data_IF_441085474026
#
_entry.id   IF_441085474026
#
_cell.length_a   1.000
_cell.length_b   1.000
_cell.length_c   1.000
_cell.angle_alpha   90.00
_cell.angle_beta   90.00
_cell.angle_gamma   90.00
#
_symmetry.space_group_name_H-M   'P 1'
#
loop_
_entity.id
_entity.type
_entity.pdbx_description
1 polymer ?
#
# COMPACT_ATOMS: atom_id res chain seq x y z
N UNK A 1 19.69 5.96 26.61
CA UNK A 1 21.11 5.49 25.96
C UNK A 1 20.86 6.15 24.22
N UNK A 2 21.05 7.33 23.90
CA UNK A 2 20.62 8.10 22.58
C UNK A 2 21.98 7.51 22.06
N UNK A 3 22.70 6.42 21.43
CA UNK A 3 24.20 6.75 20.65
C UNK A 3 23.69 6.77 19.26
N UNK A 4 24.45 7.42 18.13
CA UNK A 4 24.65 7.40 16.82
C UNK A 4 24.07 6.27 16.22
N UNK A 5 22.69 6.22 15.92
CA UNK A 5 22.13 5.55 15.19
C UNK A 5 22.00 5.36 12.95
N UNK A 6 22.31 6.51 12.89
CA UNK A 6 22.78 7.12 11.35
C UNK A 6 23.72 6.17 10.88
N UNK A 7 24.67 6.16 11.16
CA UNK A 7 25.25 5.36 10.65
C UNK A 7 25.42 3.91 11.62
N UNK A 8 24.88 3.38 12.15
CA UNK A 8 24.43 2.01 12.08
C UNK A 8 23.23 1.81 11.28
N UNK A 9 22.57 2.49 10.77
CA UNK A 9 21.33 2.21 9.72
C UNK A 9 22.69 2.41 8.66
N UNK A 10 23.27 2.96 8.30
CA UNK A 10 23.63 2.94 6.70
C UNK A 10 25.15 1.56 6.96
N UNK A 11 25.21 1.39 7.63
CA UNK A 11 25.96 -0.08 8.19
C UNK A 11 25.24 -1.15 7.82
N UNK A 12 24.17 -1.10 8.46
CA UNK A 12 22.78 -2.01 7.95
C UNK A 12 22.50 -2.07 6.66
N UNK A 13 22.50 -1.09 6.08
CA UNK A 13 22.23 -1.27 4.27
C UNK A 13 23.85 -1.52 3.66
N UNK A 14 24.94 -1.29 4.17
CA UNK A 14 26.07 -1.86 3.12
C UNK A 14 26.07 -0.69 2.51
N UNK A 15 25.79 0.58 2.59
CA UNK A 15 25.83 1.83 1.75
C UNK A 15 27.00 2.17 1.43
N UNK A 16 27.29 2.39 -0.67
CA UNK A 16 28.47 3.04 -1.09
C UNK A 16 28.43 4.15 -1.55
N UNK A 17 29.69 5.09 -1.41
CA UNK A 17 29.53 6.49 -2.03
C UNK A 17 28.41 6.76 -2.72
N UNK A 18 27.96 6.32 -3.94
CA UNK A 18 26.85 6.50 -4.28
C UNK A 18 25.42 6.61 -3.28
N UNK A 19 25.48 5.67 -2.20
CA UNK A 19 24.15 5.30 -1.78
C UNK A 19 24.04 6.21 -1.03
N UNK A 20 22.81 6.80 -0.76
CA UNK A 20 22.20 7.36 0.60
C UNK A 20 21.02 6.79 1.73
N UNK A 21 21.10 7.16 2.60
CA UNK A 21 19.51 6.53 3.56
C UNK A 21 18.49 7.78 2.93
N UNK A 22 17.56 7.20 2.73
CA UNK A 22 16.59 8.16 2.71
C UNK A 22 15.84 8.04 3.88
N UNK A 23 14.99 9.22 4.27
CA UNK A 23 14.05 8.93 5.78
C UNK A 23 13.00 9.57 5.30
N UNK A 24 11.75 9.25 4.84
CA UNK A 24 10.45 9.76 5.20
C UNK A 24 9.81 10.04 6.13
N UNK A 25 8.70 11.09 6.78
CA UNK A 25 8.52 10.90 7.88
C UNK A 25 6.64 10.18 7.20
N UNK A 26 5.93 9.67 8.24
CA UNK A 26 4.69 9.14 8.26
C UNK A 26 3.90 9.20 9.03
N UNK A 27 3.07 10.54 8.58
CA UNK A 27 1.30 10.86 9.50
C UNK A 27 0.78 9.54 9.40
N UNK A 28 0.04 9.66 10.86
CA UNK A 28 -1.34 8.77 10.97
C UNK A 28 -0.70 7.63 11.17
N UNK A 29 0.41 7.36 11.89
CA UNK A 29 0.95 6.04 12.42
C UNK A 29 1.47 6.03 13.51
N UNK A 30 0.97 4.85 14.63
CA UNK A 30 1.49 4.88 15.97
C UNK A 30 2.53 3.66 15.73
N UNK A 31 4.02 4.33 16.08
CA UNK A 31 5.31 2.97 16.32
C UNK A 31 5.87 3.20 17.46
N UNK A 32 5.71 2.09 18.11
CA UNK A 32 6.35 2.16 19.19
C UNK A 32 7.61 1.61 19.30
N UNK A 33 7.85 0.76 18.14
CA UNK A 33 9.43 -0.03 18.37
C UNK A 33 9.29 -0.35 17.08
N UNK A 34 10.84 -0.64 16.76
CA UNK A 34 11.60 -0.80 14.66
C UNK A 34 10.76 -1.91 14.17
N UNK A 35 10.43 -1.79 12.90
CA UNK A 35 10.07 -2.67 12.37
C UNK A 35 10.56 -2.51 10.90
N UNK A 36 10.90 -3.87 10.61
CA UNK A 36 11.50 -3.98 9.34
C UNK A 36 10.29 -4.95 8.54
N UNK A 37 10.36 -4.21 6.94
CA UNK A 37 9.27 -4.61 6.01
C UNK A 37 9.79 -4.24 4.70
N UNK A 38 10.19 -5.62 4.04
CA UNK A 38 11.54 -5.62 2.88
C UNK A 38 12.89 -5.00 3.20
N UNK A 39 13.08 -4.00 2.16
CA UNK A 39 14.01 -3.46 2.59
C UNK A 39 13.68 -2.09 3.69
N UNK A 40 13.05 -1.65 3.59
CA UNK A 40 12.65 -0.45 4.44
C UNK A 40 12.38 -0.80 5.92
N UNK A 41 13.15 0.29 6.85
CA UNK A 41 12.93 0.27 8.08
C UNK A 41 11.95 1.51 8.75
N UNK A 42 10.51 1.03 9.22
CA UNK A 42 9.77 1.70 10.04
C UNK A 42 10.18 2.21 11.65
N UNK A 43 10.20 3.31 12.16
CA UNK A 43 10.71 3.33 13.41
C UNK A 43 9.89 4.53 14.42
N UNK A 44 9.88 4.57 15.45
CA UNK A 44 9.22 5.75 16.42
C UNK A 44 9.49 7.23 16.66
N UNK A 45 8.80 8.18 16.11
CA UNK A 45 9.33 9.17 16.63
C UNK A 45 10.25 9.62 17.96
N UNK A 46 11.46 10.50 17.51
CA UNK A 46 12.43 10.62 18.27
C UNK A 46 13.76 9.80 18.50
N UNK A 47 13.22 8.64 16.98
CA UNK A 47 14.74 7.53 17.04
C UNK A 47 15.85 7.96 16.79
N UNK A 48 15.95 8.71 15.44
CA UNK A 48 17.01 9.30 15.28
C UNK A 48 17.58 10.62 15.65
N UNK A 49 18.78 10.29 16.18
CA UNK A 49 19.45 11.85 17.06
C UNK A 49 20.18 12.54 15.33
N UNK A 50 19.53 13.38 15.24
CA UNK A 50 19.52 14.65 14.04
C UNK A 50 20.63 15.40 14.51
N UNK A 51 21.10 15.94 15.26
CA UNK A 51 21.77 16.46 16.24
C UNK A 51 23.02 16.40 15.09
N UNK A 52 23.78 15.60 15.08
CA UNK A 52 24.74 14.87 14.58
C UNK A 52 25.11 15.17 13.16
N UNK A 53 24.02 15.22 12.41
CA UNK A 53 24.23 15.41 11.12
C UNK A 53 24.30 17.45 10.98
N UNK A 54 25.53 17.02 9.59
CA UNK A 54 25.87 18.41 9.00
C UNK A 54 24.53 18.58 7.96
N UNK A 55 23.90 19.55 7.94
CA UNK A 55 23.09 19.74 7.32
C UNK A 55 23.72 21.22 6.28
N UNK A 56 22.76 20.48 5.37
CA UNK A 56 23.97 21.28 3.78
C UNK A 56 22.72 22.23 3.07
N UNK A 57 22.91 23.12 3.56
CA UNK A 57 21.41 24.11 3.55
C UNK A 57 22.06 25.10 2.47
N UNK A 58 20.91 24.71 1.32
CA UNK A 58 21.33 26.13 -0.04
C UNK A 58 20.18 26.93 0.39
N UNK A 59 20.09 27.22 1.53
CA UNK A 59 18.62 27.74 2.18
C UNK A 59 18.02 29.10 1.82
N UNK A 60 18.90 29.99 1.31
CA UNK A 60 18.38 31.69 1.51
C UNK A 60 18.33 32.09 -0.36
N UNK A 61 19.44 31.30 -1.18
CA UNK A 61 19.43 31.77 -2.78
C UNK A 61 18.99 31.20 -3.65
N UNK A 62 18.98 29.53 -2.79
CA UNK A 62 18.17 28.57 -4.41
C UNK A 62 16.92 28.25 -4.34
N UNK A 63 16.02 27.64 -5.78
CA UNK A 63 15.30 27.59 -5.82
C UNK A 63 14.21 26.80 -5.04
N UNK A 64 15.27 25.43 -4.68
CA UNK A 64 15.01 24.35 -4.04
C UNK A 64 15.02 24.81 -2.86
N UNK A 65 15.67 25.46 -1.88
CA UNK A 65 15.90 26.39 -0.70
C UNK A 65 14.51 26.83 -0.61
N UNK A 66 13.58 27.44 -1.21
CA UNK A 66 12.64 28.24 -0.89
C UNK A 66 11.45 27.52 -1.10
N UNK A 67 11.47 26.70 -1.98
CA UNK A 67 10.63 25.76 -2.15
C UNK A 67 10.18 24.98 -0.92
N UNK A 68 11.29 23.96 -0.06
CA UNK A 68 11.07 23.07 1.05
C UNK A 68 11.29 24.45 2.30
N UNK A 69 11.09 25.58 2.09
CA UNK A 69 11.48 26.23 3.34
C UNK A 69 9.81 27.00 2.76
N UNK A 70 9.51 27.10 2.07
CA UNK A 70 7.70 27.28 1.84
C UNK A 70 6.62 26.34 2.58
N UNK A 71 6.86 24.87 2.31
CA UNK A 71 6.39 23.83 2.33
C UNK A 71 6.47 23.53 4.26
N UNK A 72 7.66 24.03 4.82
CA UNK A 72 7.43 23.85 6.15
C UNK A 72 8.00 22.79 6.34
N UNK A 73 8.71 22.05 5.57
CA UNK A 73 9.36 20.43 5.70
C UNK A 73 10.91 21.52 6.81
N UNK A 74 11.04 20.37 8.02
CA UNK A 74 11.75 20.58 9.04
C UNK A 74 12.09 19.09 10.05
N UNK A 75 13.87 19.19 10.19
CA UNK A 75 14.43 17.76 10.44
C UNK A 75 13.62 17.67 11.71
N UNK A 76 12.91 18.59 12.49
CA UNK A 76 12.17 18.38 13.85
C UNK A 76 10.87 17.76 13.49
N UNK A 77 10.71 17.25 11.89
CA UNK A 77 9.18 16.64 12.28
C UNK A 77 9.42 15.11 12.56
N UNK A 78 10.61 14.58 12.60
CA UNK A 78 11.25 13.34 12.94
C UNK A 78 10.96 13.25 14.63
N UNK A 79 10.90 14.29 15.22
CA UNK A 79 10.77 14.42 16.47
C UNK A 79 9.68 13.80 17.13
N UNK A 80 8.73 14.00 16.29
CA UNK A 80 7.17 14.51 16.41
C UNK A 80 6.44 13.04 15.65
N UNK A 81 6.59 13.01 14.05
CA UNK A 81 6.30 11.68 13.90
C UNK A 81 7.24 10.64 13.95
N UNK A 82 6.60 9.29 13.71
CA UNK A 82 7.38 8.17 13.10
C UNK A 82 7.56 8.30 11.95
N UNK A 83 9.18 7.60 11.12
CA UNK A 83 9.44 7.72 9.91
C UNK A 83 9.78 6.49 9.64
N UNK A 84 9.73 6.13 8.41
CA UNK A 84 10.80 5.62 7.44
C UNK A 84 11.97 5.62 6.89
N UNK A 85 12.81 4.58 6.58
CA UNK A 85 13.81 4.29 6.04
C UNK A 85 14.40 3.44 5.57
N UNK A 86 15.27 3.89 4.31
CA UNK A 86 15.53 2.91 3.70
C UNK A 86 16.97 3.63 2.58
N UNK A 87 17.74 2.50 2.23
CA UNK A 87 19.06 2.46 1.03
C UNK A 87 18.57 3.19 -0.24
N UNK A 88 19.16 4.70 -0.77
CA UNK A 88 18.56 4.03 -1.89
C UNK A 88 19.93 4.89 -3.33
N UNK A 89 20.46 4.65 -4.28
CA UNK A 89 21.42 5.16 -5.15
C UNK A 89 21.06 6.04 -5.62
N UNK A 90 21.50 7.29 -5.37
CA UNK A 90 21.38 9.05 -5.55
C UNK A 90 22.79 9.05 -6.89
N UNK A 91 22.49 9.74 -8.08
CA UNK A 91 23.25 9.89 -9.04
C UNK A 91 23.74 11.80 -7.71
N UNK A 92 24.71 12.00 -7.30
CA UNK A 92 24.83 13.33 -6.43
C UNK A 92 25.36 14.53 -7.73
N UNK A 93 26.04 13.89 -8.15
CA UNK A 93 26.23 15.16 -9.30
C UNK A 93 25.14 15.70 -10.24
N UNK A 94 24.03 14.64 -10.71
CA UNK A 94 22.94 15.15 -10.77
C UNK A 94 22.18 15.73 -9.81
N UNK A 95 21.59 15.36 -8.83
CA UNK A 95 21.19 16.06 -7.91
C UNK A 95 21.88 17.80 -7.44
N UNK A 96 22.92 17.87 -7.80
CA UNK A 96 23.47 19.25 -7.14
C UNK A 96 23.66 20.24 -8.58
N UNK A 97 22.92 19.69 -9.37
CA UNK A 97 23.31 20.25 -10.70
C UNK A 97 21.75 20.75 -11.14
N UNK A 98 21.41 22.21 -10.66
CA UNK A 98 20.41 23.04 -11.22
C UNK A 98 18.81 22.21 -11.20
N UNK A 99 18.80 21.47 -10.07
CA UNK A 99 17.48 21.13 -9.92
C UNK A 99 16.44 22.08 -9.72
N UNK A 100 15.32 22.02 -10.45
CA UNK A 100 13.83 22.74 -10.58
C UNK A 100 13.02 21.92 -8.98
N UNK A 101 12.21 22.99 -8.33
CA UNK A 101 11.51 22.02 -8.02
C UNK A 101 10.54 20.64 -7.92
N UNK A 102 10.54 20.73 -9.26
CA UNK A 102 10.20 19.61 -10.43
C UNK A 102 10.41 18.27 -10.43
N UNK A 103 11.84 18.39 -10.17
CA UNK A 103 12.77 17.18 -10.24
C UNK A 103 12.64 17.07 -8.38
N UNK A 104 12.94 17.71 -7.58
CA UNK A 104 12.45 17.24 -5.99
C UNK A 104 11.50 16.49 -5.79
N UNK A 105 10.10 17.20 -6.67
CA UNK A 105 8.91 16.67 -6.25
C UNK A 105 8.90 15.28 -6.94
N UNK A 106 9.54 14.91 -8.15
CA UNK A 106 9.61 13.92 -8.87
C UNK A 106 10.11 12.37 -7.68
N UNK A 107 11.78 13.01 -7.47
CA UNK A 107 12.35 12.73 -6.53
C UNK A 107 11.91 11.96 -5.19
N UNK A 108 10.78 13.17 -4.43
CA UNK A 108 9.84 12.74 -2.99
C UNK A 108 8.89 11.59 -3.68
N UNK A 109 8.58 11.71 -5.15
CA UNK A 109 7.30 10.60 -4.94
C UNK A 109 8.30 9.43 -5.45
N UNK A 110 9.05 9.05 -6.24
CA UNK A 110 9.87 7.84 -5.93
C UNK A 110 10.31 7.58 -5.10
N UNK A 111 10.40 8.26 -3.96
CA UNK A 111 10.81 7.30 -2.34
C UNK A 111 9.70 7.47 -1.89
N UNK A 112 8.41 7.85 -1.82
CA UNK A 112 7.17 7.38 -1.53
C UNK A 112 6.79 6.35 -2.08
N UNK A 113 6.85 6.04 -3.30
CA UNK A 113 6.30 4.74 -4.06
C UNK A 113 7.31 3.63 -3.79
N UNK A 114 8.56 3.81 -3.22
CA UNK A 114 9.29 3.00 -2.97
C UNK A 114 8.88 2.31 -1.18
N UNK A 115 8.61 3.41 -0.10
CA UNK A 115 8.68 3.19 1.10
C UNK A 115 6.87 2.33 0.90
N UNK A 116 5.97 3.07 0.18
CA UNK A 116 4.16 2.90 -0.14
C UNK A 116 4.51 1.43 -0.11
N UNK A 117 5.31 0.55 -1.67
CA UNK A 117 5.44 -0.49 -1.40
C UNK A 117 5.38 -1.71 0.10
N UNK A 118 6.22 -1.22 0.88
CA UNK A 118 6.37 -1.57 2.05
C UNK A 118 5.35 -1.59 2.69
N UNK A 119 4.80 0.11 3.05
CA UNK A 119 3.27 0.06 3.78
C UNK A 119 2.27 -0.88 2.86
N UNK A 120 2.08 -1.23 1.56
CA UNK A 120 1.03 -2.08 1.38
C UNK A 120 0.59 -3.21 2.10
N UNK A 121 2.03 -4.32 2.56
CA UNK A 121 1.83 -5.04 3.42
C UNK A 121 1.43 -5.06 4.62
N UNK A 122 1.83 -3.39 5.35
CA UNK A 122 1.22 -2.91 6.59
C UNK A 122 -0.14 -3.04 6.64
N UNK A 123 -0.37 -2.13 5.62
CA UNK A 123 -2.19 -2.55 4.93
C UNK A 123 -2.83 -3.31 4.79
N UNK A 124 -2.14 -4.32 4.27
CA UNK A 124 -3.01 -5.92 4.32
C UNK A 124 -3.46 -6.42 5.47
N UNK A 125 -2.22 -6.85 6.39
CA UNK A 125 -2.21 -7.16 7.24
C UNK A 125 -2.92 -6.12 8.43
N UNK A 126 -2.94 -5.25 8.77
CA UNK A 126 -3.65 -4.39 9.90
C UNK A 126 -4.75 -3.34 9.37
N UNK A 127 -4.89 -3.34 8.30
CA UNK A 127 -6.15 -2.53 7.66
C UNK A 127 -7.39 -3.42 7.48
N UNK A 128 -8.59 -2.79 7.26
CA UNK A 128 -9.46 -3.74 6.73
C UNK A 128 -10.36 -2.69 5.92
N UNK A 129 -11.07 -3.06 4.22
CA UNK A 129 -11.85 -2.14 3.81
C UNK A 129 -13.22 -1.31 4.84
N UNK A 130 -14.15 -2.52 5.39
CA UNK A 130 -14.82 -1.35 5.88
C UNK A 130 -14.26 -0.57 7.04
N UNK A 131 -12.97 -0.15 7.20
CA UNK A 131 -12.79 0.33 8.01
C UNK A 131 -11.26 1.73 7.60
N UNK A 132 -11.88 2.42 7.12
CA UNK A 132 -10.92 3.46 6.59
C UNK A 132 -10.32 4.75 7.69
N UNK A 133 -10.35 4.66 8.79
CA UNK A 133 -10.25 5.54 9.86
C UNK A 133 -8.84 5.07 9.86
N UNK A 134 -8.38 3.90 10.12
CA UNK A 134 -7.30 3.00 10.66
C UNK A 134 -5.92 2.98 9.26
N UNK A 135 -5.91 3.68 8.42
CA UNK A 135 -4.96 3.73 7.29
C UNK A 135 -3.78 4.58 7.69
N UNK A 136 -2.19 4.25 7.84
CA UNK A 136 -1.44 5.19 7.85
C UNK A 136 -1.38 6.38 6.46
N UNK A 137 -1.02 7.64 6.81
CA UNK A 137 -0.60 8.30 5.65
C UNK A 137 0.34 7.84 4.58
N UNK A 138 0.34 8.19 3.24
CA UNK A 138 1.56 7.81 2.36
C UNK A 138 3.11 8.75 2.82
N UNK A 139 3.77 7.72 2.72
CA UNK A 139 4.91 7.96 3.03
C UNK A 139 5.63 9.24 2.52
N UNK A 140 6.36 10.02 3.60
CA UNK A 140 6.73 11.46 2.85
C UNK A 140 5.95 12.46 3.40
N UNK A 141 4.14 12.18 3.53
CA UNK A 141 3.56 13.04 3.79
C UNK A 141 3.91 13.36 5.22
N UNK A 142 3.99 14.94 5.66
CA UNK A 142 4.25 15.07 7.38
C UNK A 142 2.98 16.77 7.66
N UNK A 143 2.16 16.92 6.67
CA UNK A 143 0.65 17.98 7.06
C UNK A 143 0.02 17.54 6.62
N UNK A 144 -1.41 18.18 7.32
CA UNK A 144 -2.42 18.57 6.33
C UNK A 144 -2.81 19.07 5.00
N UNK A 145 -1.45 19.68 4.65
CA UNK A 145 -1.79 20.52 3.40
C UNK A 145 -1.11 20.09 2.25
N UNK A 146 -0.87 18.61 2.46
CA UNK A 146 -1.03 17.81 1.27
C UNK A 146 0.79 18.02 0.56
N UNK A 147 1.76 18.53 1.42
CA UNK A 147 3.08 18.51 1.56
C UNK A 147 3.60 17.49 1.81
N UNK A 148 4.74 16.98 1.38
CA UNK A 148 5.79 15.75 1.31
C UNK A 148 6.90 16.45 1.36
N UNK A 149 7.91 15.72 2.64
CA UNK A 149 9.24 15.71 2.31
C UNK A 149 9.74 14.49 2.58
N UNK A 150 11.19 15.49 2.17
CA UNK A 150 12.54 13.61 2.20
C UNK A 150 13.83 14.18 2.53
N UNK A 151 14.31 13.65 3.68
CA UNK A 151 15.77 13.75 4.41
C UNK A 151 16.14 12.65 3.74
N UNK A 152 17.86 13.25 3.03
CA UNK A 152 18.90 12.27 2.71
C UNK A 152 19.67 12.59 3.25
N UNK A 153 20.76 11.60 3.57
CA UNK A 153 21.77 11.34 5.04
C UNK A 153 22.87 10.74 3.80
N UNK A 154 24.02 11.02 3.64
CA UNK A 154 25.31 10.67 2.84
C UNK A 154 25.94 10.35 4.44
N UNK A 155 26.22 9.40 4.70
CA UNK A 155 26.96 8.47 5.71
C UNK A 155 28.18 9.01 5.87
N UNK A 156 29.00 9.11 4.69
CA UNK A 156 30.33 8.96 4.09
C UNK A 156 30.62 10.48 4.19
N UNK A 157 29.91 11.69 3.96
CA UNK A 157 30.67 13.01 4.48
C UNK A 157 29.81 13.55 5.59
N UNK A 158 28.88 12.47 6.15
CA UNK A 158 27.64 13.01 7.29
C UNK A 158 27.13 14.05 7.15
N UNK A 159 26.97 14.17 5.60
CA UNK A 159 25.71 14.95 5.43
C UNK A 159 24.71 14.65 5.22
N UNK A 160 23.81 15.73 5.64
CA UNK A 160 22.10 15.82 5.23
C UNK A 160 21.13 16.38 4.51
N UNK A 161 20.51 16.44 3.68
CA UNK A 161 19.78 17.68 2.34
C UNK A 161 18.29 17.41 3.29
N UNK A 162 17.21 18.34 2.61
CA UNK A 162 16.03 18.19 3.30
C UNK A 162 15.43 19.07 1.50
N UNK A 163 15.11 17.84 1.34
CA UNK A 163 13.54 18.58 0.24
C UNK A 163 12.14 18.51 0.62
N UNK A 164 11.53 19.51 0.27
CA UNK A 164 9.99 19.49 0.20
C UNK A 164 9.35 19.80 -0.65
N UNK A 165 8.18 19.06 -1.34
CA UNK A 165 7.14 19.29 -2.28
C UNK A 165 5.84 19.23 -1.78
N UNK A 166 5.14 19.73 -3.11
CA UNK A 166 3.42 19.21 -2.96
C UNK A 166 3.36 18.26 -3.30
N UNK A 167 3.44 17.12 -3.36
CA UNK A 167 3.39 16.06 -4.34
C UNK A 167 1.72 14.97 -4.42
N UNK A 168 0.89 15.35 -3.12
CA UNK A 168 0.02 14.41 -2.78
C UNK A 168 -1.03 15.97 -2.80
N UNK A 169 -2.14 15.17 -3.95
CA UNK A 169 -3.49 16.15 -4.51
C UNK A 169 -4.79 15.62 -3.32
N UNK A 170 -4.43 14.23 -3.06
CA UNK A 170 -5.51 14.00 -1.87
C UNK A 170 -5.21 13.48 -0.37
N UNK A 171 -5.94 13.70 0.16
CA UNK A 171 -5.23 13.15 2.19
C UNK A 171 -6.06 12.47 2.44
N UNK A 172 -6.28 11.48 3.22
CA UNK A 172 -6.87 10.35 4.16
C UNK A 172 -7.02 11.39 5.33
N UNK A 173 -8.16 12.86 5.35
CA UNK A 173 -9.05 13.46 6.29
C UNK A 173 -9.70 12.50 7.64
N UNK A 174 -9.93 11.64 7.68
CA UNK A 174 -10.75 10.82 8.75
C UNK A 174 -10.52 9.61 9.04
N UNK A 175 -10.10 9.58 10.49
CA UNK A 175 -9.87 8.22 11.51
C UNK A 175 -8.50 8.81 11.79
N UNK A 176 -8.31 7.77 12.85
CA UNK A 176 -7.01 8.30 13.58
C UNK A 176 -5.80 7.48 13.19
N UNK A 177 -5.75 6.73 11.86
CA UNK A 177 -4.39 5.98 11.97
C UNK A 177 -4.42 5.06 12.01
N UNK A 178 -2.83 4.17 12.06
CA UNK A 178 -3.06 2.76 12.19
C UNK A 178 -2.20 2.87 13.39
N UNK A 179 -2.06 2.09 14.49
CA UNK A 179 -1.11 1.59 15.16
C UNK A 179 -0.14 0.24 14.45
N UNK A 180 1.02 0.22 14.55
CA UNK A 180 1.47 -0.01 14.02
C UNK A 180 2.11 -1.98 14.59
N UNK A 181 2.23 -3.22 13.67
CA UNK A 181 2.05 -4.34 14.65
C UNK A 181 3.84 -4.33 14.92
N UNK A 182 4.61 -4.79 15.60
CA UNK A 182 5.77 -5.27 16.28
C UNK A 182 6.51 -6.13 15.03
N UNK A 183 5.70 -6.94 14.48
CA UNK A 183 6.28 -8.07 13.51
C UNK A 183 5.13 -7.63 12.13
N UNK A 184 5.76 -8.45 11.04
CA UNK A 184 5.23 -8.38 9.92
C UNK A 184 5.11 -9.56 9.52
N UNK A 185 4.25 -10.87 8.88
CA UNK A 185 4.17 -12.22 9.10
C UNK A 185 4.26 -12.38 6.92
N UNK A 186 3.60 -11.69 6.75
CA UNK A 186 3.70 -12.02 5.03
C UNK A 186 5.61 -11.26 4.51
N UNK A 187 6.25 -12.04 4.31
CA UNK A 187 7.24 -12.26 3.43
C UNK A 187 7.31 -12.35 1.95
N UNK A 188 7.81 -12.09 0.94
CA UNK A 188 7.79 -12.66 -0.22
C UNK A 188 9.02 -11.44 -0.77
N UNK A 189 9.56 -12.65 -1.99
CA UNK A 189 10.40 -11.82 -3.05
C UNK A 189 9.37 -10.84 -4.15
N UNK A 190 9.87 -10.24 -4.51
CA UNK A 190 8.82 -9.43 -5.51
C UNK A 190 9.31 -9.75 -7.30
N UNK A 191 10.70 -10.17 -7.25
CA UNK A 191 11.14 -10.76 -8.44
C UNK A 191 10.96 -12.46 -8.90
N UNK A 192 10.27 -13.10 -7.63
CA UNK A 192 10.68 -14.76 -8.05
C UNK A 192 8.96 -14.88 -8.21
N UNK A 193 8.85 -16.09 -9.05
CA UNK A 193 7.56 -16.82 -9.04
C UNK A 193 6.22 -16.50 -9.05
N UNK A 194 5.52 -15.85 -8.09
CA UNK A 194 4.09 -14.85 -8.09
C UNK A 194 4.01 -13.83 -7.80
N UNK A 195 5.54 -13.66 -7.15
CA UNK A 195 5.83 -12.42 -5.86
C UNK A 195 5.77 -10.79 -6.80
N UNK A 196 5.41 -11.18 -7.92
CA UNK A 196 5.23 -9.92 -9.06
C UNK A 196 3.80 -9.59 -9.07
N UNK A 197 2.74 -10.76 -8.59
CA UNK A 197 1.29 -10.73 -8.68
C UNK A 197 0.97 -10.19 -7.62
N UNK A 198 1.40 -10.96 -6.36
CA UNK A 198 1.56 -10.44 -4.92
C UNK A 198 1.48 -8.86 -4.90
N UNK A 199 2.71 -9.01 -5.11
CA UNK A 199 2.77 -7.09 -5.36
C UNK A 199 1.99 -5.98 -5.85
N UNK A 200 1.66 -6.75 -7.25
CA UNK A 200 0.40 -5.88 -7.40
C UNK A 200 -1.27 -5.70 -6.59
N UNK A 201 -1.20 -7.63 -6.28
CA UNK A 201 -2.79 -7.33 -5.38
C UNK A 201 -2.79 -6.36 -4.20
N UNK A 202 -1.66 -6.73 -3.77
CA UNK A 202 -1.21 -5.46 -2.58
C UNK A 202 -1.67 -3.79 -2.73
N UNK A 203 -0.98 -3.87 -3.84
CA UNK A 203 -0.76 -2.08 -4.88
C UNK A 203 -2.54 -2.32 -5.12
N UNK A 204 -3.38 -2.86 -5.39
CA UNK A 204 -4.44 -3.14 -6.13
C UNK A 204 -5.36 -2.56 -4.82
N UNK A 205 -4.89 -4.19 -3.24
CA UNK A 205 -5.69 -3.78 -1.90
C UNK A 205 -5.92 -2.31 -1.66
N UNK A 206 -4.49 -1.71 -1.43
CA UNK A 206 -4.41 -0.21 -0.99
C UNK A 206 -5.39 0.67 -1.78
N UNK A 207 -5.23 0.71 -3.02
CA UNK A 207 -6.33 0.95 -3.96
C UNK A 207 -7.83 1.28 -2.94
N UNK A 208 -8.41 -0.01 -3.16
CA UNK A 208 -9.64 -0.43 -2.41
C UNK A 208 -9.78 0.30 -1.27
N UNK A 209 -8.43 0.83 -0.25
CA UNK A 209 -8.74 1.00 1.04
C UNK A 209 -8.58 2.62 0.76
N UNK A 210 -7.94 3.25 0.02
CA UNK A 210 -8.04 4.67 -0.39
C UNK A 210 -9.32 5.22 -0.90
N UNK A 211 -10.27 4.28 -1.36
CA UNK A 211 -11.11 4.87 -2.75
C UNK A 211 -12.36 5.91 -1.75
N UNK A 212 -12.27 6.37 -2.47
CA UNK A 212 -12.83 8.15 -1.46
C UNK A 212 -14.51 7.70 -0.87
N UNK A 213 -15.20 7.05 -2.22
CA UNK A 213 -16.46 6.26 -2.03
C UNK A 213 -16.91 5.21 -1.60
N UNK A 214 -17.76 4.63 -1.42
CA UNK A 214 -18.12 3.71 -1.25
C UNK A 214 -18.53 2.26 -2.36
N UNK A 215 -19.54 3.65 -3.22
CA UNK A 215 -19.37 2.45 -5.07
C UNK A 215 -17.77 2.29 -5.51
N UNK A 216 -17.29 3.53 -5.21
CA UNK A 216 -15.41 3.18 -6.00
C UNK A 216 -15.03 2.26 -5.48
N UNK A 217 -15.20 2.34 -4.17
CA UNK A 217 -14.73 0.92 -3.25
C UNK A 217 -15.08 -0.44 -3.45
N UNK A 218 -16.51 -0.23 -3.94
CA UNK A 218 -16.68 -1.82 -4.29
C UNK A 218 -16.57 -2.05 -5.76
N UNK A 219 -16.17 -1.07 -6.75
CA UNK A 219 -16.10 -1.14 -8.17
C UNK A 219 -14.37 -1.72 -7.79
N UNK A 220 -13.73 -1.15 -7.13
CA UNK A 220 -12.09 -1.44 -7.17
C UNK A 220 -12.11 -2.60 -6.36
N UNK A 221 -12.50 -3.38 -5.63
CA UNK A 221 -12.62 -4.45 -5.08
C UNK A 221 -13.10 -5.40 -5.78
N UNK A 222 -14.32 -5.29 -7.10
CA UNK A 222 -14.47 -6.44 -7.82
C UNK A 222 -13.50 -6.52 -8.94
N UNK A 223 -12.63 -5.17 -9.39
CA UNK A 223 -11.35 -5.39 -10.09
C UNK A 223 -10.43 -6.05 -9.60
N UNK A 224 -10.02 -5.61 -8.11
CA UNK A 224 -9.36 -6.88 -7.24
C UNK A 224 -9.40 -8.53 -7.79
N UNK A 225 -10.79 -8.62 -7.15
CA UNK A 225 -11.07 -9.79 -7.24
C UNK A 225 -10.80 -10.66 -8.70
N UNK A 226 -11.49 -10.00 -9.61
CA UNK A 226 -10.90 -10.47 -11.07
C UNK A 226 -9.78 -10.45 -11.71
N UNK A 227 -8.44 -9.79 -11.07
CA UNK A 227 -7.09 -9.51 -10.83
C UNK A 227 -6.36 -10.70 -10.49
N UNK A 228 -7.27 -11.11 -9.21
CA UNK A 228 -6.88 -12.31 -8.36
C UNK A 228 -7.38 -13.51 -8.72
N UNK A 229 -8.05 -13.61 -10.29
CA UNK A 229 -8.42 -15.07 -10.67
C UNK A 229 -8.11 -15.44 -11.70
N UNK A 230 -7.47 -13.92 -12.31
CA UNK A 230 -6.74 -14.17 -13.59
C UNK A 230 -6.04 -12.67 -13.85
N UNK A 231 -4.50 -12.21 -13.38
CA UNK A 231 -3.86 -11.18 -13.79
C UNK A 231 -3.31 -10.82 -14.82
N UNK A 232 -3.56 -11.75 -16.18
CA UNK A 232 -2.94 -11.59 -17.25
C UNK A 232 -3.49 -11.93 -18.14
N UNK A 233 -5.13 -12.28 -18.09
CA UNK A 233 -6.00 -11.98 -19.10
C UNK A 233 -7.77 -11.61 -18.71
N UNK A 234 -7.70 -11.13 -19.18
CA UNK A 234 -9.48 -10.09 -18.70
C UNK A 234 -10.40 -11.11 -19.01
N UNK A 235 -11.06 -12.05 -17.86
CA UNK A 235 -11.57 -13.07 -17.92
C UNK A 235 -13.44 -12.14 -18.22
N UNK A 236 -14.28 -12.87 -18.54
CA UNK A 236 -15.78 -13.52 -18.15
C UNK A 236 -15.96 -13.27 -16.34
N UNK A 237 -16.58 -12.33 -16.18
CA UNK A 237 -16.90 -12.89 -14.60
C UNK A 237 -17.06 -14.27 -13.87
N UNK A 238 -17.98 -15.06 -14.89
CA UNK A 238 -18.32 -16.17 -14.77
C UNK A 238 -17.49 -17.50 -14.56
N UNK A 239 -15.88 -17.05 -15.17
CA UNK A 239 -14.89 -17.74 -15.18
C UNK A 239 -13.87 -17.61 -13.31
N UNK A 240 -14.03 -16.00 -13.35
CA UNK A 240 -13.43 -15.49 -12.44
C UNK A 240 -14.04 -16.37 -11.17
N UNK A 241 -15.52 -16.24 -10.91
CA UNK A 241 -16.01 -16.71 -10.00
C UNK A 241 -15.21 -18.43 -9.54
N UNK A 242 -15.49 -19.05 -9.90
CA UNK A 242 -14.49 -20.63 -9.80
C UNK A 242 -13.81 -20.82 -8.98
N UNK A 243 -12.80 -19.13 -9.60
CA UNK A 243 -10.82 -19.47 -9.50
C UNK A 243 -11.04 -18.80 -7.56
N UNK A 244 -11.70 -18.07 -7.45
CA UNK A 244 -11.92 -17.42 -6.05
C UNK A 244 -12.63 -18.07 -5.14
N UNK A 245 -14.07 -18.99 -5.39
CA UNK A 245 -15.20 -19.57 -4.87
C UNK A 245 -13.68 -20.50 -3.98
N UNK A 246 -13.53 -21.67 -5.05
CA UNK A 246 -12.45 -22.14 -4.09
C UNK A 246 -11.27 -22.48 -3.42
N UNK A 247 -11.06 -21.03 -2.92
CA UNK A 247 -9.50 -20.84 -1.67
C UNK A 247 -11.19 -20.29 -0.41
N UNK A 248 -12.62 -20.45 -0.45
CA UNK A 248 -13.25 -19.51 0.38
C UNK A 248 -14.00 -21.10 0.90
N UNK A 249 -14.67 -21.76 0.27
CA UNK A 249 -15.25 -22.82 0.62
C UNK A 249 -14.90 -23.98 1.11
N UNK A 250 -15.45 -24.41 2.13
CA UNK A 250 -15.03 -25.59 3.21
C UNK A 250 -15.76 -26.78 2.56
N UNK A 251 -17.11 -27.10 1.59
CA UNK A 251 -17.37 -28.04 0.94
C UNK A 251 -18.11 -27.81 -0.05
N UNK A 252 -19.09 -28.80 -1.02
CA UNK A 252 -19.78 -28.47 -1.83
C UNK A 252 -20.50 -28.01 -1.52
N UNK A 253 -21.49 -28.25 -0.54
CA UNK A 253 -22.38 -26.85 0.16
C UNK A 253 -22.64 -25.35 -0.10
N UNK A 254 -21.26 -25.28 0.65
CA UNK A 254 -20.82 -23.49 0.51
C UNK A 254 -20.61 -23.78 -0.57
N UNK A 255 -19.43 -23.89 -1.49
CA UNK A 255 -18.68 -23.94 -2.87
C UNK A 255 -20.93 -23.08 -3.32
N UNK A 256 -21.24 -23.83 -3.75
CA UNK A 256 -22.80 -23.41 -4.37
C UNK A 256 -23.37 -21.77 -3.52
N UNK A 257 -23.46 -22.14 -2.13
CA UNK A 257 -24.10 -20.70 -1.63
C UNK A 257 -23.43 -19.57 -2.15
N UNK A 258 -21.69 -19.74 -1.83
CA UNK A 258 -20.80 -18.43 -2.08
C UNK A 258 -21.18 -18.25 -4.03
N UNK A 259 -21.65 -19.33 -5.02
CA UNK A 259 -21.53 -19.19 -6.30
C UNK A 259 -22.72 -18.81 -6.75
N UNK A 260 -24.10 -18.63 -5.70
CA UNK A 260 -25.09 -17.73 -5.91
C UNK A 260 -24.92 -16.37 -5.44
N UNK A 261 -24.20 -16.03 -4.35
CA UNK A 261 -23.90 -14.88 -3.79
C UNK A 261 -22.80 -13.98 -4.61
N UNK A 262 -22.12 -14.38 -5.19
CA UNK A 262 -21.24 -14.29 -6.50
C UNK A 262 -21.95 -13.30 -7.14
N UNK A 263 -23.22 -14.59 -7.30
CA UNK A 263 -24.17 -13.94 -8.95
C UNK A 263 -24.19 -12.82 -8.53
N UNK A 264 -25.00 -12.38 -6.74
CA UNK A 264 -25.51 -11.37 -6.18
C UNK A 264 -24.61 -10.11 -6.58
N UNK A 265 -23.13 -10.68 -6.20
CA UNK A 265 -22.19 -9.54 -6.24
C UNK A 265 -21.99 -8.84 -8.09
N UNK A 266 -22.27 -9.59 -8.58
CA UNK A 266 -22.03 -9.76 -10.29
C UNK A 266 -23.26 -9.10 -11.35
N UNK A 267 -23.47 -10.82 -11.86
CA UNK A 267 -25.32 -10.27 -12.68
C UNK A 267 -26.43 -10.85 -12.40
N UNK A 268 -26.55 -10.98 -10.95
CA UNK A 268 -28.00 -11.75 -10.69
C UNK A 268 -28.94 -10.99 -11.65
N UNK A 269 -30.12 -11.97 -12.32
CA UNK A 269 -31.12 -11.46 -12.74
C UNK A 269 -32.62 -11.62 -11.96
N UNK A 270 -33.59 -11.10 -11.73
CA UNK A 270 -34.72 -11.28 -10.92
C UNK A 270 -35.41 -12.43 -11.73
N UNK A 271 -36.69 -12.98 -10.82
CA UNK A 271 -37.72 -13.52 -11.83
C UNK A 271 -37.90 -12.91 -13.28
N UNK A 272 -38.41 -11.57 -13.29
CA UNK A 272 -38.52 -10.86 -14.79
C UNK A 272 -37.42 -10.90 -15.80
N UNK A 273 -36.65 -11.43 -15.65
CA UNK A 273 -35.37 -11.62 -16.41
C UNK A 273 -34.52 -10.05 -16.36
N UNK A 274 -34.97 -9.13 -15.10
CA UNK A 274 -34.13 -7.90 -14.95
C UNK A 274 -33.27 -8.13 -14.12
N UNK A 275 -31.53 -7.17 -14.78
CA UNK A 275 -30.35 -7.06 -13.55
C UNK A 275 -30.69 -6.81 -12.55
N UNK A 276 -30.38 -7.25 -11.50
CA UNK A 276 -30.36 -6.97 -10.35
C UNK A 276 -28.95 -7.04 -9.30
N UNK A 277 -28.15 -7.56 -10.03
CA UNK A 277 -26.51 -8.42 -9.71
C UNK A 277 -25.57 -6.30 -9.33
N UNK A 278 -25.03 -6.38 -8.24
CA UNK A 278 -24.48 -4.96 -7.87
C UNK A 278 -23.82 -4.53 -8.71
N UNK A 279 -22.68 -5.08 -9.60
CA UNK A 279 -22.01 -4.48 -10.33
C UNK A 279 -22.60 -4.46 -11.76
N UNK A 280 -23.73 -5.03 -12.01
CA UNK A 280 -24.43 -4.87 -13.37
C UNK A 280 -24.94 -3.39 -13.11
N UNK A 281 -25.51 -3.34 -11.80
CA UNK A 281 -26.64 -1.99 -11.78
C UNK A 281 -25.76 -0.84 -11.24
N UNK A 282 -24.05 -1.25 -10.75
CA UNK A 282 -22.85 0.04 -10.82
C UNK A 282 -22.01 0.52 -11.90
N UNK A 283 -21.91 -0.69 -12.71
CA UNK A 283 -20.89 -0.23 -13.48
C UNK A 283 -21.82 0.20 -15.41
N UNK A 284 -23.07 -0.95 -15.55
CA UNK A 284 -24.09 -0.40 -16.56
C UNK A 284 -25.18 0.05 -16.69
N UNK A 285 -25.67 0.63 -15.49
CA UNK A 285 -26.99 1.50 -14.83
C UNK A 285 -26.56 2.70 -14.14
N UNK A 286 -24.54 2.59 -13.49
CA UNK A 286 -24.93 3.99 -13.09
C UNK A 286 -25.09 4.55 -11.61
N UNK A 287 -26.01 3.07 -10.94
CA UNK A 287 -26.24 3.38 -9.72
C UNK A 287 -25.33 3.63 -8.39
N UNK A 288 -25.84 3.99 -7.67
CA UNK A 288 -24.61 4.23 -6.38
C UNK A 288 -24.49 2.96 -5.61
N UNK A 289 -23.82 2.59 -4.89
CA UNK A 289 -23.89 1.06 -4.05
C UNK A 289 -25.07 1.86 -2.66
N UNK A 290 -24.85 2.80 -2.64
CA UNK A 290 -25.75 3.73 -1.72
C UNK A 290 -27.10 4.11 -2.36
N UNK A 291 -27.39 3.72 -3.23
CA UNK A 291 -28.75 3.59 -3.98
C UNK A 291 -29.48 2.20 -3.42
N UNK A 292 -28.53 0.93 -3.68
CA UNK A 292 -28.91 -0.39 -4.04
C UNK A 292 -28.84 -1.22 -2.45
N UNK A 293 -27.97 -0.69 -1.32
CA UNK A 293 -28.22 -0.97 -0.07
C UNK A 293 -28.15 0.17 0.55
N UNK A 294 -28.45 -0.39 2.54
CA UNK A 294 -28.21 0.56 3.49
C UNK A 294 -26.93 0.62 4.14
N UNK A 295 -26.66 1.41 4.58
CA UNK A 295 -25.53 1.61 5.44
C UNK A 295 -24.49 0.30 6.10
N UNK A 296 -25.65 -0.74 7.08
CA UNK A 296 -25.47 -1.54 7.76
C UNK A 296 -24.82 -2.52 6.49
N UNK A 297 -25.79 -2.92 5.61
CA UNK A 297 -25.57 -3.81 4.67
C UNK A 297 -24.13 -3.38 3.59
N UNK A 298 -23.97 -2.25 3.38
CA UNK A 298 -22.80 -1.59 2.48
C UNK A 298 -21.41 -2.53 3.75
N UNK A 299 -21.45 -1.95 4.84
CA UNK A 299 -20.49 -2.95 5.98
C UNK A 299 -20.36 -3.92 5.93
N UNK A 300 -21.51 -4.82 6.08
CA UNK A 300 -21.36 -6.25 6.03
C UNK A 300 -20.98 -6.56 4.41
N UNK A 301 -21.51 -5.80 3.75
CA UNK A 301 -20.45 -6.15 2.29
C UNK A 301 -19.28 -5.69 2.40
N UNK A 302 -18.47 -5.32 2.87
CA UNK A 302 -16.64 -4.71 3.09
C UNK A 302 -16.61 -5.90 3.46
N UNK A 303 -16.71 -5.98 5.33
CA UNK A 303 -16.46 -7.34 6.12
C UNK A 303 -16.30 -8.56 4.42
N UNK A 304 -17.27 -8.51 3.79
CA UNK A 304 -17.37 -9.64 3.09
C UNK A 304 -16.42 -9.99 2.18
N UNK A 305 -16.18 -8.50 1.20
CA UNK A 305 -15.20 -8.70 0.38
C UNK A 305 -14.06 -8.79 1.07
N UNK A 306 -13.68 -7.86 1.55
CA UNK A 306 -12.10 -7.92 2.72
C UNK A 306 -11.83 -9.39 2.87
N UNK A 307 -12.72 -10.24 3.27
CA UNK A 307 -12.49 -11.60 3.41
C UNK A 307 -11.72 -12.12 2.77
N UNK A 308 -13.48 -12.04 1.59
CA UNK A 308 -12.51 -12.25 0.22
C UNK A 308 -11.02 -12.29 -0.53
N UNK A 309 -10.59 -11.17 -0.52
CA UNK A 309 -9.73 -10.98 -1.20
C UNK A 309 -8.31 -11.05 -0.12
N UNK A 310 -8.29 -11.03 1.15
CA UNK A 310 -7.48 -10.96 2.12
C UNK A 310 -6.87 -12.91 2.10
N UNK A 311 -7.75 -13.57 2.24
CA UNK A 311 -8.15 -14.68 2.26
C UNK A 311 -7.04 -15.62 1.10
N UNK A 312 -7.39 -15.30 -0.45
CA UNK A 312 -6.49 -15.13 -2.11
C UNK A 312 -5.45 -15.02 -1.51
N UNK A 313 -4.81 -13.50 -1.12
CA UNK A 313 -3.72 -12.98 -1.07
C UNK A 313 -3.05 -13.73 -0.30
N UNK A 314 -3.18 -14.43 0.87
CA UNK A 314 -2.96 -15.24 2.28
C UNK A 314 -2.84 -16.83 1.17
N UNK A 315 -3.06 -17.01 0.79
CA UNK A 315 -2.73 -18.06 0.15
C UNK A 315 -1.80 -18.18 -0.54
N UNK A 316 -1.68 -17.08 -1.75
CA UNK A 316 -0.71 -16.57 -2.19
C UNK A 316 0.95 -16.60 -1.55
N UNK A 317 0.93 -15.67 -0.77
CA UNK A 317 1.74 -15.62 0.28
C UNK A 317 2.55 -17.30 0.60
N UNK A 318 1.28 -18.46 1.14
CA UNK A 318 1.95 -19.29 0.78
C UNK A 318 2.63 -20.01 -0.39
N UNK A 319 2.42 -19.69 -1.59
CA UNK A 319 2.37 -20.30 -2.94
C UNK A 319 3.84 -19.19 -3.18
N UNK A 320 4.01 -18.44 -2.62
CA UNK A 320 5.03 -17.06 -3.29
C UNK A 320 5.96 -17.33 -4.30
N UNK A 321 7.31 -18.56 -4.32
CA UNK A 321 8.13 -19.13 -4.94
C UNK A 321 7.39 -19.77 -6.16
N UNK A 322 6.45 -20.33 -6.05
CA UNK A 322 5.65 -21.16 -7.39
C UNK A 322 5.55 -19.78 -8.53
N UNK A 323 5.13 -20.81 -9.75
CA UNK A 323 4.83 -20.01 -11.31
C UNK A 323 3.28 -20.24 -10.37
N UNK A 324 2.66 -19.19 -11.70
CA UNK A 324 1.65 -19.03 -11.69
C UNK A 324 0.61 -20.34 -12.11
N UNK A 325 1.09 -21.18 -13.10
CA UNK A 325 0.39 -22.59 -13.29
C UNK A 325 1.12 -23.56 -12.03
N UNK A 326 1.55 -23.37 -11.02
CA UNK A 326 1.34 -24.21 -10.19
C UNK A 326 0.86 -23.92 -8.91
N UNK A 327 0.26 -22.53 -9.15
CA UNK A 327 -0.69 -21.74 -8.07
C UNK A 327 -2.32 -22.02 -8.72
N UNK A 328 -2.22 -22.11 -10.10
CA UNK A 328 -3.32 -22.60 -10.63
C UNK A 328 -4.02 -23.98 -10.94
N UNK A 329 -2.74 -24.87 -10.54
CA UNK A 329 -3.35 -26.28 -9.86
C UNK A 329 -3.11 -26.41 -8.48
N UNK A 330 -2.99 -25.86 -7.49
CA UNK A 330 -3.29 -26.06 -6.17
C UNK A 330 -5.06 -25.57 -6.14
N UNK A 331 -5.18 -24.02 -7.08
CA UNK A 331 -6.69 -24.17 -7.03
C UNK A 331 -7.78 -24.95 -7.63
N UNK A 332 -7.12 -26.25 -8.77
CA UNK A 332 -7.60 -27.25 -9.34
C UNK A 332 -7.33 -28.76 -8.09
N UNK A 333 -6.42 -28.38 -6.98
CA UNK A 333 -6.70 -29.26 -6.13
C UNK A 333 -8.00 -29.13 -4.80
N UNK A 334 -7.61 -27.86 -4.58
CA UNK A 334 -9.34 -27.15 -4.47
C UNK A 334 -10.44 -27.56 -4.81
N UNK A 335 -10.88 -27.40 -5.95
CA UNK A 335 -11.99 -27.77 -6.31
C UNK A 335 -12.12 -28.98 -6.43
N UNK A 336 -11.40 -30.13 -6.52
CA UNK A 336 -11.26 -31.67 -6.36
C UNK A 336 -11.64 -31.92 -5.58
N UNK A 337 -11.26 -31.84 -3.77
CA UNK A 337 -11.48 -31.85 -2.96
C UNK A 337 -13.16 -31.51 -2.44
N UNK A 338 -13.27 -30.26 -3.08
CA UNK A 338 -14.84 -29.96 -3.08
C UNK A 338 -15.72 -30.26 -3.75
N UNK A 339 -15.33 -31.64 -4.68
CA UNK A 339 -16.02 -32.79 -5.80
C UNK A 339 -17.09 -31.40 -6.52
N UNK A 340 -16.35 -30.25 -7.06
CA UNK A 340 -16.75 -29.25 -7.85
C UNK A 340 -16.61 -29.66 -9.27
N UNK A 341 -15.86 -30.17 -9.57
CA UNK A 341 -15.24 -30.36 -11.19
C UNK A 341 -15.31 -31.26 -11.74
#
# INVERSE_FOLDING_TARGET
MKELYMNHFADHYGLDENSCMIILPLERALIESKLKVKECIFFPPDFLDLNKAVFVEPFSTTIRGNATFITGFKSSVFYRLPGVAFAYKLDWNAFFKDYSHKDDAMLIKQFSHKADSALDIVRFECCNISRTGDLPAKAGVFNSAGFSGALLYNPYDNEAFRIGAKISTYLIADGMGLDFPNEISCAYDDSKGIGPIIKQALLLYTEVLEASNDTSKFYRAMSLLEFLASPNETQIFKEVKSQIICHLAKDKKSYHTLSDRFQELSGKKNMNNEEVGYRTLIVHQGKRIEDILNEAEIKELFLELDNYIKLIISDMFLYKDKSWDEFNNYRIRLKQKLKVM
#
